data_IF_893320920037
#
_entry.id   IF_893320920037
#
_cell.length_a   1.000
_cell.length_b   1.000
_cell.length_c   1.000
_cell.angle_alpha   90.00
_cell.angle_beta   90.00
_cell.angle_gamma   90.00
#
_symmetry.space_group_name_H-M   'P 1'
#
loop_
_entity.id
_entity.type
_entity.pdbx_description
1 polymer ?
#
# COMPACT_ATOMS: atom_id res chain seq x y z
N UNK A 1 -3.66 -8.41 -12.42
CA UNK A 1 -3.76 -9.67 -11.02
C UNK A 1 -5.11 -9.10 -10.51
N UNK A 2 -5.70 -10.05 -10.92
CA UNK A 2 -7.24 -9.49 -10.33
C UNK A 2 -7.19 -10.79 -9.18
N UNK A 3 -7.78 -10.00 -8.27
CA UNK A 3 -8.00 -10.75 -6.84
C UNK A 3 -9.38 -10.88 -6.54
N UNK A 4 -9.93 -12.24 -6.94
CA UNK A 4 -11.29 -11.50 -6.57
C UNK A 4 -12.08 -11.67 -5.23
N UNK A 5 -13.14 -10.65 -5.02
CA UNK A 5 -13.23 -10.13 -3.61
C UNK A 5 -12.55 -9.00 -3.00
N UNK A 6 -11.17 -8.53 -3.32
CA UNK A 6 -9.96 -7.31 -2.99
C UNK A 6 -10.27 -6.41 -4.03
N UNK A 7 -10.33 -5.24 -3.52
CA UNK A 7 -10.57 -4.17 -4.19
C UNK A 7 -8.62 -3.93 -4.47
N UNK A 8 -8.68 -4.08 -6.12
CA UNK A 8 -7.11 -3.88 -6.56
C UNK A 8 -7.07 -2.44 -6.98
N UNK A 9 -6.52 -1.33 -5.63
CA UNK A 9 -6.06 -0.36 -6.38
C UNK A 9 -4.45 0.45 -7.01
N UNK A 10 -4.50 0.16 -8.02
CA UNK A 10 -3.03 0.75 -8.87
C UNK A 10 -3.05 2.57 -8.78
N UNK A 11 -2.04 2.54 -7.74
CA UNK A 11 -1.28 3.68 -7.33
C UNK A 11 0.05 3.99 -7.96
N UNK A 12 -0.03 4.93 -8.49
CA UNK A 12 2.16 5.49 -8.70
C UNK A 12 2.58 5.26 -7.56
N UNK A 13 3.95 5.02 -7.32
CA UNK A 13 4.47 5.34 -5.93
C UNK A 13 4.56 6.76 -5.49
N UNK A 14 4.99 7.67 -6.36
CA UNK A 14 5.05 9.26 -6.22
C UNK A 14 3.65 9.55 -5.80
N UNK A 15 2.77 9.46 -5.74
CA UNK A 15 1.03 9.41 -5.55
C UNK A 15 0.96 8.94 -3.80
N UNK A 16 1.60 7.64 -3.71
CA UNK A 16 1.10 7.14 -3.04
C UNK A 16 1.05 7.51 -1.66
N UNK A 17 1.91 7.94 -1.09
CA UNK A 17 2.21 9.06 0.18
C UNK A 17 0.56 10.27 0.38
N UNK A 18 -0.11 10.78 -0.51
CA UNK A 18 -0.86 11.55 -0.61
C UNK A 18 -1.59 11.16 -0.50
N UNK A 19 -2.59 10.27 -1.85
CA UNK A 19 -3.91 9.46 -2.17
C UNK A 19 -4.04 8.78 -1.16
N UNK A 20 -2.80 8.00 -0.21
CA UNK A 20 -2.87 6.96 0.53
C UNK A 20 -3.95 7.32 2.02
N UNK A 21 -4.13 8.92 2.24
CA UNK A 21 -5.07 9.29 3.40
C UNK A 21 -6.42 9.30 2.81
N UNK A 22 -6.61 9.48 1.64
CA UNK A 22 -7.66 9.44 1.20
C UNK A 22 -8.42 8.25 1.07
N UNK A 23 -7.62 7.12 1.14
CA UNK A 23 -7.81 5.48 1.09
C UNK A 23 -8.97 5.54 2.75
N UNK A 24 -9.75 4.21 2.53
CA UNK A 24 -10.72 3.90 3.92
C UNK A 24 -9.30 3.48 4.80
N UNK A 25 -9.61 4.01 5.90
CA UNK A 25 -8.52 3.80 6.71
C UNK A 25 -9.02 2.35 7.77
N UNK A 26 -10.42 1.78 7.57
CA UNK A 26 -10.88 0.89 8.37
C UNK A 26 -10.55 -0.18 7.75
N UNK A 27 -9.95 -0.18 6.23
CA UNK A 27 -9.42 -1.29 5.87
C UNK A 27 -7.31 -1.68 5.81
N UNK A 28 -7.21 -2.88 5.86
CA UNK A 28 -5.67 -3.29 6.04
C UNK A 28 -5.50 -3.11 4.72
N UNK A 29 -4.17 -2.32 4.07
CA UNK A 29 -3.68 -2.23 2.82
C UNK A 29 -2.52 -3.25 2.37
N UNK A 30 -2.36 -3.51 1.23
CA UNK A 30 -1.20 -4.69 0.76
C UNK A 30 -0.80 -3.88 -0.20
N UNK A 31 0.65 -3.07 0.11
CA UNK A 31 1.41 -3.02 -0.71
C UNK A 31 2.47 -3.99 -1.47
N UNK A 32 2.40 -4.07 -2.81
CA UNK A 32 3.01 -5.58 -3.37
C UNK A 32 3.90 -4.29 -4.98
N UNK A 33 4.84 -5.52 -4.86
CA UNK A 33 6.06 -4.84 -6.19
C UNK A 33 6.67 -5.87 -6.71
N UNK A 34 7.10 -6.14 -7.52
CA UNK A 34 7.98 -7.46 -8.50
C UNK A 34 9.18 -7.21 -7.88
N UNK A 35 9.94 -6.43 -7.23
CA UNK A 35 11.26 -6.83 -6.63
C UNK A 35 11.10 -6.70 -5.05
N UNK A 36 10.25 -6.44 -4.57
CA UNK A 36 9.96 -6.41 -3.30
C UNK A 36 10.12 -5.17 -2.34
N UNK A 37 10.93 -4.11 -2.96
CA UNK A 37 12.46 -3.50 -2.40
C UNK A 37 11.17 -1.73 -2.07
N UNK A 38 10.51 -1.48 -3.24
CA UNK A 38 9.70 -0.60 -3.54
C UNK A 38 8.22 -0.60 -2.81
N UNK A 39 7.77 -1.82 -2.42
CA UNK A 39 6.62 -2.07 -1.69
C UNK A 39 7.85 -1.70 -0.01
N UNK A 40 8.24 -2.40 0.40
CA UNK A 40 9.20 -2.03 1.97
C UNK A 40 9.23 -0.77 2.04
N UNK A 41 9.86 0.00 1.23
CA UNK A 41 10.64 1.65 1.48
C UNK A 41 9.48 2.46 1.59
N UNK A 42 8.29 2.13 0.89
CA UNK A 42 6.67 2.79 0.44
C UNK A 42 5.47 2.54 2.22
N UNK A 43 5.71 1.44 2.46
CA UNK A 43 5.36 1.08 3.30
C UNK A 43 5.92 1.39 5.08
N UNK A 44 7.39 1.58 4.86
CA UNK A 44 7.85 2.21 6.09
C UNK A 44 7.87 3.95 5.75
N UNK A 45 7.87 4.86 4.80
CA UNK A 45 7.26 5.79 4.79
C UNK A 45 5.65 5.84 5.42
N UNK A 46 4.77 5.56 4.90
CA UNK A 46 3.54 5.20 5.57
C UNK A 46 3.18 5.12 6.51
N UNK A 47 3.76 4.19 7.55
CA UNK A 47 4.28 4.01 8.94
C UNK A 47 4.65 5.26 9.98
N UNK A 48 5.75 5.94 9.28
CA UNK A 48 6.28 7.21 9.58
C UNK A 48 5.28 8.67 9.39
N UNK A 49 4.33 8.23 8.19
CA UNK A 49 3.26 9.33 8.90
C UNK A 49 2.28 8.99 9.17
N UNK A 50 2.20 7.87 10.29
CA UNK A 50 1.32 7.87 10.82
C UNK A 50 0.18 6.35 11.02
N UNK A 51 0.16 5.78 8.92
CA UNK A 51 -0.55 5.01 8.72
C UNK A 51 0.17 3.54 9.56
N UNK A 52 -1.16 2.80 10.02
CA UNK A 52 -0.37 1.66 11.01
C UNK A 52 -1.53 0.47 10.16
N UNK A 53 -2.09 0.82 9.45
CA UNK A 53 -3.35 -0.10 8.70
C UNK A 53 -2.35 -0.54 7.31
N UNK A 54 -0.71 0.11 7.09
CA UNK A 54 -0.59 -0.86 5.60
C UNK A 54 0.74 -2.11 6.42
N UNK A 55 0.82 -2.97 5.26
CA UNK A 55 1.33 -4.45 5.34
C UNK A 55 2.10 -4.51 3.82
N UNK A 56 3.01 -5.36 3.72
CA UNK A 56 3.73 -5.51 2.52
C UNK A 56 3.31 -7.36 1.89
N UNK A 57 2.58 -7.16 0.75
CA UNK A 57 2.58 -8.39 0.26
C UNK A 57 3.58 -8.99 -0.08
N UNK A 58 4.07 -10.52 0.34
CA UNK A 58 4.88 -11.27 -0.36
C UNK A 58 4.68 -12.49 -0.69
N UNK A 59 4.07 -12.82 -2.14
CA UNK A 59 3.75 -14.14 -2.31
C UNK A 59 5.01 -15.05 -2.48
#
# INVERSE_FOLDING_TARGET
>A
MKVEGVEVVSLPFYKLSTKFGDLDQSKTWLLWCERGVMSRLQALYLREQGFNNVKVYRP
#
